data_IF_786861807362
#
_entry.id   IF_786861807362
#
_cell.length_a   1.000
_cell.length_b   1.000
_cell.length_c   1.000
_cell.angle_alpha   90.00
_cell.angle_beta   90.00
_cell.angle_gamma   90.00
#
_symmetry.space_group_name_H-M   'P 1'
#
loop_
_entity.id
_entity.type
_entity.pdbx_description
1 polymer ?
#
# COMPACT_ATOMS: atom_id res chain seq x y z
N UNK A 1 37.53 -17.06 -1.03
CA UNK A 1 36.13 -17.06 -1.90
C UNK A 1 35.08 -16.69 -0.85
N UNK A 2 34.28 -15.13 -0.99
CA UNK A 2 33.52 -15.18 -0.24
C UNK A 2 31.98 -15.31 -1.12
N UNK A 3 31.13 -15.87 -0.42
CA UNK A 3 29.82 -15.66 -0.87
C UNK A 3 28.71 -14.65 -0.36
N UNK A 4 29.41 -13.98 -0.53
CA UNK A 4 28.62 -12.20 -0.45
C UNK A 4 27.32 -12.41 -1.52
N UNK A 5 26.48 -13.36 -1.48
CA UNK A 5 25.08 -13.30 -2.53
C UNK A 5 24.08 -12.68 -1.05
N UNK A 6 24.01 -11.10 -1.13
CA UNK A 6 22.84 -10.45 -0.42
C UNK A 6 21.74 -10.91 -1.73
N UNK A 7 20.84 -11.71 -1.83
CA UNK A 7 19.93 -12.13 -2.49
C UNK A 7 18.94 -10.16 -2.14
N UNK A 8 19.12 -9.98 -3.48
CA UNK A 8 18.61 -8.64 -3.57
C UNK A 8 16.84 -9.09 -4.05
N UNK A 9 16.28 -8.33 -3.12
CA UNK A 9 14.28 -8.77 -2.71
C UNK A 9 14.44 -7.91 -4.11
N UNK A 10 14.11 -8.44 -5.21
CA UNK A 10 13.55 -7.84 -6.49
C UNK A 10 12.35 -7.09 -6.02
N UNK A 11 11.61 -6.19 -6.13
CA UNK A 11 10.80 -5.88 -6.20
C UNK A 11 9.50 -6.04 -6.45
N UNK A 12 8.42 -6.39 -5.51
CA UNK A 12 7.13 -7.30 -5.95
C UNK A 12 6.27 -6.57 -6.90
N UNK A 13 5.92 -7.43 -8.06
CA UNK A 13 5.20 -6.82 -9.14
C UNK A 13 3.73 -7.90 -9.53
N UNK A 14 2.80 -7.36 -9.61
CA UNK A 14 1.33 -8.11 -9.43
C UNK A 14 1.17 -7.98 -11.28
N UNK A 15 0.55 -9.68 -10.87
CA UNK A 15 0.13 -10.02 -12.51
C UNK A 15 -1.29 -10.38 -12.46
N UNK A 16 -2.40 -10.22 -13.82
CA UNK A 16 -3.72 -11.02 -13.79
C UNK A 16 -3.75 -11.41 -14.72
N UNK A 17 -4.53 -12.51 -14.71
CA UNK A 17 -5.14 -13.67 -15.63
C UNK A 17 -6.67 -14.23 -15.54
N UNK A 18 -7.27 -13.74 -16.80
CA UNK A 18 -8.41 -14.49 -17.12
C UNK A 18 -8.73 -15.49 -17.17
N UNK A 19 -9.88 -15.99 -16.71
CA UNK A 19 -9.97 -17.56 -16.81
C UNK A 19 -9.09 -18.43 -17.83
N UNK A 20 -9.44 -17.33 -18.92
CA UNK A 20 -9.40 -18.06 -20.56
C UNK A 20 -8.23 -17.35 -21.23
N UNK A 21 -7.09 -17.10 -20.12
CA UNK A 21 -6.04 -15.85 -20.85
C UNK A 21 -5.07 -17.22 -20.50
N UNK A 22 -4.43 -17.18 -22.08
CA UNK A 22 -3.07 -17.94 -21.74
C UNK A 22 -1.77 -17.74 -21.20
N UNK A 23 -1.87 -16.45 -20.67
CA UNK A 23 -0.44 -15.83 -20.20
C UNK A 23 -0.87 -15.16 -18.87
N UNK A 24 -0.36 -14.64 -17.89
CA UNK A 24 -0.27 -13.31 -16.77
C UNK A 24 0.07 -12.21 -17.39
N UNK A 25 -0.72 -11.12 -17.01
CA UNK A 25 -0.22 -9.93 -17.82
C UNK A 25 0.17 -9.27 -16.49
N UNK A 26 1.43 -8.44 -16.49
CA UNK A 26 1.53 -7.25 -15.51
C UNK A 26 0.99 -5.85 -15.34
N UNK A 27 0.36 -5.50 -14.04
CA UNK A 27 -0.72 -4.64 -13.94
C UNK A 27 0.70 -3.23 -13.75
N UNK A 28 0.20 -2.57 -14.78
CA UNK A 28 0.55 -1.28 -15.42
C UNK A 28 2.28 -1.80 -15.46
N UNK A 29 2.98 -0.34 -15.50
CA UNK A 29 4.73 -0.25 -16.14
C UNK A 29 5.43 -0.02 -14.62
N UNK A 30 5.50 -0.95 -13.61
CA UNK A 30 6.73 0.31 -12.34
C UNK A 30 7.56 0.36 -12.93
N UNK A 31 8.31 1.68 -11.86
CA UNK A 31 9.97 1.06 -12.53
C UNK A 31 10.46 0.28 -12.15
N UNK A 32 11.63 -0.27 -11.54
CA UNK A 32 12.68 -0.95 -11.43
C UNK A 32 12.10 -1.23 -9.69
N UNK A 33 12.28 0.18 -9.15
CA UNK A 33 12.20 0.68 -7.82
C UNK A 33 10.79 0.33 -6.82
N UNK A 34 10.04 0.24 -7.68
CA UNK A 34 8.37 0.64 -7.36
C UNK A 34 8.06 -1.42 -6.86
N UNK A 35 7.61 -1.44 -5.76
CA UNK A 35 6.67 -2.84 -5.63
C UNK A 35 5.31 -2.36 -5.48
N UNK A 36 4.57 -2.97 -5.54
CA UNK A 36 3.06 -3.09 -5.57
C UNK A 36 3.21 -4.00 -4.62
N UNK A 37 1.88 -3.95 -3.43
CA UNK A 37 1.93 -4.78 -2.17
C UNK A 37 0.54 -4.93 -1.68
N UNK A 38 -0.38 -6.22 -1.26
CA UNK A 38 -0.89 -6.15 -0.34
C UNK A 38 -2.06 -6.38 -1.26
N UNK A 39 -2.18 -6.92 -2.64
CA UNK A 39 -3.57 -6.70 -3.52
C UNK A 39 -4.70 -7.18 -2.35
N UNK A 40 -5.91 -6.10 -2.74
CA UNK A 40 -7.23 -6.32 -1.98
C UNK A 40 -8.08 -6.37 -3.07
N UNK A 41 -9.39 -7.11 -3.01
CA UNK A 41 -10.62 -7.45 -4.14
C UNK A 41 -11.60 -6.83 -3.43
N UNK A 42 -12.96 -6.95 -4.23
CA UNK A 42 -14.18 -7.39 -3.64
C UNK A 42 -14.97 -8.16 -4.63
N UNK A 43 -16.13 -8.85 -4.25
CA UNK A 43 -16.94 -9.78 -5.72
C UNK A 43 -17.23 -8.84 -5.83
N UNK A 44 -18.53 -7.87 -6.00
CA UNK A 44 -19.00 -6.99 -6.38
C UNK A 44 -18.85 -6.37 -7.44
N UNK A 45 -17.43 -5.60 -7.07
CA UNK A 45 -16.68 -4.49 -8.26
C UNK A 45 -15.84 -5.14 -8.84
N UNK A 46 -15.56 -4.86 -10.07
CA UNK A 46 -14.06 -5.57 -10.88
C UNK A 46 -12.92 -4.76 -11.05
N UNK A 47 -12.75 -4.62 -9.92
CA UNK A 47 -11.47 -3.53 -8.84
C UNK A 47 -10.27 -4.52 -8.21
N UNK A 48 -8.83 -4.06 -8.76
CA UNK A 48 -7.83 -4.84 -7.45
C UNK A 48 -7.47 -3.40 -7.05
N UNK A 49 -7.50 -3.40 -5.89
CA UNK A 49 -6.66 -2.37 -5.09
C UNK A 49 -5.32 -2.97 -4.59
N UNK A 50 -4.22 -1.92 -4.69
CA UNK A 50 -2.92 -2.33 -3.91
C UNK A 50 -1.84 -1.30 -3.73
N UNK A 51 -0.93 -1.53 -2.68
CA UNK A 51 -0.07 -0.68 -1.93
C UNK A 51 0.74 -0.55 -2.63
N UNK A 52 1.70 0.35 -2.66
CA UNK A 52 3.10 0.59 -4.05
C UNK A 52 4.46 1.49 -2.68
N UNK A 53 5.07 0.66 -3.03
CA UNK A 53 6.49 1.21 -2.15
C UNK A 53 7.83 1.63 -3.06
N UNK A 54 8.09 2.56 -2.92
CA UNK A 54 9.61 2.54 -3.61
C UNK A 54 10.62 2.77 -2.53
N UNK A 55 11.42 1.55 -3.28
CA UNK A 55 12.63 1.43 -2.77
C UNK A 55 14.06 1.54 -3.13
N UNK A 56 14.78 2.64 -2.16
CA UNK A 56 15.70 3.67 -2.45
C UNK A 56 17.08 2.47 -2.59
N UNK A 57 17.86 2.45 -3.26
CA UNK A 57 19.11 1.68 -3.08
C UNK A 57 20.03 2.08 -2.28
N UNK A 58 19.87 3.59 -1.39
CA UNK A 58 20.79 3.92 -0.61
C UNK A 58 20.19 3.88 1.09
N UNK A 59 18.85 3.52 1.29
CA UNK A 59 17.80 3.57 2.22
C UNK A 59 18.01 2.16 2.25
N UNK A 60 17.70 1.42 3.90
CA UNK A 60 17.25 0.53 4.56
C UNK A 60 15.98 0.44 4.40
N UNK A 61 15.42 0.89 3.47
CA UNK A 61 13.74 0.75 3.98
C UNK A 61 12.96 1.64 2.19
N UNK A 62 11.55 0.71 2.56
CA UNK A 62 11.00 1.55 1.19
C UNK A 62 10.42 2.71 1.89
N UNK A 63 9.76 3.50 1.11
CA UNK A 63 8.79 4.67 0.91
C UNK A 63 8.28 4.41 0.04
N UNK A 64 6.98 4.72 1.09
CA UNK A 64 5.43 4.86 0.75
C UNK A 64 5.00 5.55 -0.23
N UNK A 65 4.70 5.07 -1.55
CA UNK A 65 4.51 6.05 -2.95
C UNK A 65 2.74 5.62 -2.84
N UNK A 66 1.97 6.00 -2.29
CA UNK A 66 0.33 5.55 -2.69
C UNK A 66 -0.08 3.99 -2.83
N UNK A 67 -1.59 4.19 -3.09
CA UNK A 67 -2.51 3.34 -2.86
C UNK A 67 -3.05 3.65 -4.25
N UNK A 68 -3.44 2.09 -5.13
CA UNK A 68 -3.43 2.25 -6.53
C UNK A 68 -4.81 1.44 -6.87
N UNK A 69 -5.91 1.64 -7.60
CA UNK A 69 -7.27 1.15 -7.94
C UNK A 69 -6.68 0.74 -9.40
N UNK A 70 -6.74 -0.73 -9.79
CA UNK A 70 -6.71 -1.38 -11.33
C UNK A 70 -8.18 -2.01 -11.56
N UNK A 71 -8.96 -1.37 -12.73
CA UNK A 71 -9.72 -1.88 -13.52
C UNK A 71 -9.77 -3.06 -14.09
N UNK A 72 -10.44 -4.26 -13.46
CA UNK A 72 -10.14 -5.51 -14.30
C UNK A 72 -10.69 -5.75 -15.82
N UNK A 73 -11.61 -4.99 -16.04
CA UNK A 73 -12.64 -4.97 -17.22
C UNK A 73 -12.03 -3.59 -18.09
N UNK A 74 -11.56 -2.27 -17.78
CA UNK A 74 -10.74 -1.16 -18.85
C UNK A 74 -9.21 -1.46 -18.59
N UNK A 75 -8.65 -2.63 -18.07
CA UNK A 75 -7.44 -2.12 -17.65
C UNK A 75 -7.02 -0.85 -17.21
N UNK A 76 -7.59 0.26 -16.85
CA UNK A 76 -7.06 1.66 -16.39
C UNK A 76 -6.89 1.15 -14.95
N UNK A 77 -5.49 1.53 -14.61
CA UNK A 77 -4.78 2.10 -13.58
C UNK A 77 -4.95 3.69 -12.76
N UNK A 78 -5.03 3.87 -11.86
CA UNK A 78 -5.23 4.84 -11.46
C UNK A 78 -5.03 5.23 -10.01
N UNK A 79 -4.07 6.12 -9.45
CA UNK A 79 -3.80 6.56 -7.83
C UNK A 79 -5.09 6.81 -7.15
N UNK A 80 -5.48 5.88 -6.13
CA UNK A 80 -6.63 6.59 -5.55
C UNK A 80 -6.36 7.20 -4.30
N UNK A 81 -4.89 7.14 -3.35
CA UNK A 81 -4.63 7.80 -2.38
C UNK A 81 -3.21 8.32 -2.44
N UNK A 82 -2.59 8.96 -2.30
CA UNK A 82 -0.97 9.61 -2.24
C UNK A 82 -0.27 9.88 -0.87
N UNK A 83 0.84 9.98 -0.73
CA UNK A 83 0.99 10.87 0.41
C UNK A 83 0.29 12.22 0.91
N UNK A 84 0.09 12.68 -0.13
CA UNK A 84 -0.06 14.46 -0.22
C UNK A 84 -1.77 14.51 0.12
N UNK A 85 -2.48 13.24 0.18
CA UNK A 85 -3.98 13.24 -0.35
C UNK A 85 -4.73 12.75 0.78
N UNK A 86 -4.04 11.16 1.53
CA UNK A 86 -4.35 10.82 2.54
C UNK A 86 -4.35 11.81 3.84
N UNK A 87 -5.48 11.84 4.31
CA UNK A 87 -5.79 12.96 4.98
C UNK A 87 -6.13 12.27 6.67
N UNK A 88 -6.13 13.23 7.78
CA UNK A 88 -5.93 12.71 8.91
C UNK A 88 -6.38 13.93 9.80
N UNK A 89 -7.31 13.89 11.03
CA UNK A 89 -7.91 14.95 11.31
C UNK A 89 -7.10 15.52 12.41
N UNK A 90 -6.21 14.27 13.19
CA UNK A 90 -4.94 14.86 14.29
C UNK A 90 -3.87 15.48 13.72
N UNK A 91 -2.98 16.35 14.26
CA UNK A 91 -1.69 16.21 13.73
C UNK A 91 -0.48 15.18 14.48
N UNK A 92 0.01 15.50 13.53
CA UNK A 92 1.04 14.05 13.67
C UNK A 92 1.98 14.26 12.60
N UNK A 93 3.46 13.74 13.06
CA UNK A 93 4.73 13.52 11.86
C UNK A 93 4.17 13.08 10.53
N UNK A 94 4.60 11.95 10.75
CA UNK A 94 5.07 10.78 9.32
C UNK A 94 3.35 10.06 9.03
N UNK A 95 2.96 10.05 8.24
CA UNK A 95 1.61 8.74 8.51
C UNK A 95 1.75 7.73 7.21
N UNK A 96 1.81 6.83 6.73
CA UNK A 96 1.86 5.59 5.98
C UNK A 96 1.40 4.46 5.75
N UNK A 97 0.64 4.20 4.61
CA UNK A 97 0.10 2.95 4.79
C UNK A 97 1.00 1.66 4.81
N UNK A 98 0.89 0.80 5.19
CA UNK A 98 1.78 -0.65 5.44
C UNK A 98 1.25 -1.75 4.85
N UNK A 99 0.04 -1.74 4.89
CA UNK A 99 -0.47 -2.90 4.31
C UNK A 99 -1.81 -2.65 3.99
N UNK A 100 -2.24 -3.24 3.07
CA UNK A 100 -4.16 -3.25 3.00
C UNK A 100 -4.85 -4.45 3.45
N UNK A 101 -5.71 -4.60 3.77
CA UNK A 101 -6.43 -5.63 4.66
C UNK A 101 -7.60 -6.22 4.02
N UNK A 102 -8.41 -5.48 4.04
CA UNK A 102 -9.72 -5.58 3.01
C UNK A 102 -10.58 -4.25 2.50
N UNK A 103 -11.04 -4.33 1.43
CA UNK A 103 -12.28 -3.64 0.27
C UNK A 103 -13.50 -3.98 0.52
N UNK A 104 -13.84 -2.69 0.58
CA UNK A 104 -15.70 -2.92 0.96
C UNK A 104 -16.29 -3.05 -0.40
N UNK A 105 -17.38 -3.84 -0.23
CA UNK A 105 -18.01 -4.36 -1.32
C UNK A 105 -18.54 -3.00 -2.43
N UNK A 106 -18.60 -1.93 -1.93
CA UNK A 106 -19.15 -0.80 -2.66
C UNK A 106 -17.91 -0.12 -3.06
N UNK A 107 -16.54 -0.56 -2.88
CA UNK A 107 -15.38 -0.46 -3.10
C UNK A 107 -15.28 1.40 -3.02
N UNK A 108 -15.75 1.63 -1.98
CA UNK A 108 -15.34 2.77 -1.37
C UNK A 108 -15.04 3.38 0.14
N UNK A 109 -14.71 1.55 0.48
CA UNK A 109 -13.80 2.18 1.97
C UNK A 109 -12.84 0.73 1.93
N UNK A 110 -11.72 1.11 2.21
CA UNK A 110 -10.34 0.49 2.65
C UNK A 110 -9.86 0.29 3.90
N UNK A 111 -9.71 -0.95 4.46
CA UNK A 111 -9.38 -1.52 5.45
C UNK A 111 -7.72 -1.60 5.63
N UNK A 112 -7.04 -0.85 6.78
CA UNK A 112 -5.25 -0.88 6.46
C UNK A 112 -4.81 -0.48 7.40
N UNK A 113 -3.51 -1.55 7.24
CA UNK A 113 -2.42 -1.06 8.78
C UNK A 113 -1.97 0.14 8.06
N UNK A 114 -1.44 0.88 9.16
CA UNK A 114 -0.84 2.44 9.01
C UNK A 114 -0.10 2.80 9.78
N UNK A 115 1.32 2.93 9.68
CA UNK A 115 2.50 3.66 10.58
C UNK A 115 2.10 5.12 10.76
N UNK A 116 2.38 5.75 12.19
CA UNK A 116 1.89 6.74 12.46
C UNK A 116 3.54 7.09 13.38
N UNK A 117 4.11 8.21 12.41
CA UNK A 117 4.92 9.04 14.07
C UNK A 117 4.80 9.63 14.74
N UNK A 118 5.04 9.77 15.73
CA UNK A 118 4.13 11.06 17.15
C UNK A 118 5.99 11.91 17.26
N UNK A 119 5.90 12.84 16.80
CA UNK A 119 7.42 13.54 17.11
C UNK A 119 7.20 14.20 18.69
N UNK A 120 8.14 13.10 19.46
CA UNK A 120 8.73 13.26 20.90
C UNK A 120 9.60 13.98 21.02
N UNK A 121 10.37 15.29 22.28
CA UNK A 121 11.77 14.92 22.59
C UNK A 121 12.64 14.50 22.81
N UNK A 122 13.16 14.11 21.32
CA UNK A 122 14.75 13.04 21.27
C UNK A 122 14.44 12.47 20.31
N UNK A 123 13.08 12.29 19.28
CA UNK A 123 12.89 11.83 18.45
C UNK A 123 11.36 11.18 17.82
N UNK A 124 11.60 10.63 16.93
CA UNK A 124 10.03 9.50 16.35
C UNK A 124 9.88 8.81 17.40
N UNK A 125 8.30 8.38 17.94
CA UNK A 125 8.06 6.99 18.12
C UNK A 125 6.59 6.88 17.41
N UNK A 126 6.82 5.75 16.54
CA UNK A 126 6.14 4.98 15.86
C UNK A 126 5.00 4.27 16.64
N UNK A 127 4.10 4.13 15.98
CA UNK A 127 2.32 3.26 16.54
C UNK A 127 1.92 2.85 15.33
N UNK A 128 1.38 1.56 15.35
CA UNK A 128 0.82 1.10 14.04
C UNK A 128 -0.49 0.94 14.87
N UNK A 129 -1.64 1.44 13.93
CA UNK A 129 -3.11 0.87 13.70
C UNK A 129 -3.57 0.39 13.09
N UNK A 130 -5.23 -0.74 12.83
CA UNK A 130 -6.10 -1.00 12.09
C UNK A 130 -6.77 0.65 12.08
N UNK A 131 -6.86 1.08 10.44
CA UNK A 131 -7.94 2.33 9.99
C UNK A 131 -8.32 1.63 9.10
N UNK A 132 -9.44 2.56 8.84
CA UNK A 132 -10.34 2.57 7.84
C UNK A 132 -10.06 4.16 6.98
N UNK A 133 -10.17 3.86 5.18
CA UNK A 133 -9.81 5.04 4.95
C UNK A 133 -11.06 5.35 3.65
N UNK A 134 -11.86 6.12 3.57
CA UNK A 134 -12.85 6.36 2.41
C UNK A 134 -11.75 6.98 1.39
N UNK A 135 -12.58 6.25 0.49
CA UNK A 135 -11.57 6.48 -0.93
C UNK A 135 -11.94 7.55 -1.74
N UNK A 136 -13.18 7.91 -1.16
CA UNK A 136 -13.91 9.30 -2.37
C UNK A 136 -13.70 10.76 -1.78
N UNK A 137 -13.51 10.54 -0.18
CA UNK A 137 -12.24 11.93 0.05
C UNK A 137 -11.46 11.86 0.84
N UNK A 138 -10.76 10.77 0.59
CA UNK A 138 -9.74 10.25 1.07
C UNK A 138 -8.99 9.90 2.79
N UNK A 139 -10.41 10.41 3.57
CA UNK A 139 -10.17 10.43 4.97
C UNK A 139 -9.88 8.94 6.03
N UNK A 140 -8.53 9.58 6.54
CA UNK A 140 -8.13 8.35 7.71
C UNK A 140 -8.78 8.28 8.84
N UNK A 141 -9.37 7.01 9.30
CA UNK A 141 -9.75 6.77 10.62
C UNK A 141 -9.67 6.11 11.31
N UNK A 142 -8.49 6.23 12.69
CA UNK A 142 -8.38 4.90 13.48
C UNK A 142 -9.49 4.10 14.35
N UNK A 143 -9.48 2.93 13.52
CA UNK A 143 -9.83 1.91 14.19
C UNK A 143 -9.60 1.45 15.53
N UNK A 144 -8.69 0.66 15.46
CA UNK A 144 -7.42 0.16 16.84
C UNK A 144 -6.08 0.15 16.97
N UNK A 145 -5.76 0.60 17.59
CA UNK A 145 -3.80 0.05 17.92
C UNK A 145 -3.79 -1.44 17.77
N UNK A 146 -2.34 -0.98 16.94
CA UNK A 146 -1.51 -3.01 16.80
C UNK A 146 -0.73 -2.84 17.78
N UNK A 147 -0.54 -3.86 18.63
CA UNK A 147 0.11 -4.01 19.95
C UNK A 147 0.79 -5.25 19.03
N UNK A 148 2.12 -5.21 19.86
CA UNK A 148 2.88 -6.00 19.49
C UNK A 148 3.52 -6.33 17.96
N UNK A 149 2.88 -5.22 17.33
CA UNK A 149 3.26 -5.88 15.89
C UNK A 149 4.44 -4.55 15.03
N UNK A 150 5.87 -5.72 14.25
CA UNK A 150 6.48 -5.25 13.71
C UNK A 150 6.77 -5.47 12.25
N UNK A 151 6.80 -4.47 11.39
CA UNK A 151 6.51 -4.59 9.96
C UNK A 151 7.86 -4.39 9.11
#
# INVERSE_FOLDING_TARGET
MSRSGEARLLPTRIFIRRKDAEAHEQIGNPTEELSYESPVTCDKQPVVVFNSVSWDKAQTGGNWAGVYSFNLNTKELAVCISPETLRFQEPHGRMWIVELVLLSDDARKLYVNVGMEEVVSGGGVVDYYLARVDLTDQQLELVCPLKDIRF
#
